data_IF_871407991059
#
_entry.id   IF_871407991059
#
_cell.length_a   1.000
_cell.length_b   1.000
_cell.length_c   1.000
_cell.angle_alpha   90.00
_cell.angle_beta   90.00
_cell.angle_gamma   90.00
#
_symmetry.space_group_name_H-M   'P 1'
#
loop_
_entity.id
_entity.type
_entity.pdbx_description
1 polymer ?
#
# COMPACT_ATOMS: atom_id res chain seq x y z
N UNK A 1 -23.95 2.19 14.90
CA UNK A 1 -24.05 1.62 13.52
C UNK A 1 -22.05 1.35 13.28
N UNK A 2 -22.62 0.06 12.44
CA UNK A 2 -21.57 -0.70 12.28
C UNK A 2 -20.69 0.05 10.44
N UNK A 3 -19.68 0.73 10.75
CA UNK A 3 -19.16 0.96 9.73
C UNK A 3 -18.62 0.35 8.46
N UNK A 4 -18.76 0.55 7.13
CA UNK A 4 -17.99 -0.56 6.02
C UNK A 4 -16.48 -1.08 6.56
N UNK A 5 -15.74 -0.36 7.38
CA UNK A 5 -14.56 -0.80 7.28
C UNK A 5 -14.89 -1.59 8.74
N UNK A 6 -15.73 -1.93 9.34
CA UNK A 6 -16.25 -2.62 10.64
C UNK A 6 -16.57 -3.96 9.87
N UNK A 7 -17.31 -4.00 8.70
CA UNK A 7 -17.95 -4.58 8.01
C UNK A 7 -16.59 -5.51 7.25
N UNK A 8 -15.95 -5.16 6.59
CA UNK A 8 -14.77 -5.78 6.11
C UNK A 8 -14.18 -6.43 6.87
N UNK A 9 -13.93 -5.68 8.24
CA UNK A 9 -12.87 -6.35 9.12
C UNK A 9 -13.08 -8.03 9.54
N UNK A 10 -14.55 -7.90 9.79
CA UNK A 10 -15.96 -8.87 10.19
C UNK A 10 -15.22 -10.27 8.74
N UNK A 11 -15.44 -10.42 7.78
CA UNK A 11 -15.48 -10.98 6.44
C UNK A 11 -13.95 -10.90 6.44
N UNK A 12 -12.79 -10.28 6.74
CA UNK A 12 -11.64 -10.93 6.81
C UNK A 12 -10.77 -11.26 7.97
N UNK A 13 -11.62 -11.50 9.34
CA UNK A 13 -11.14 -12.19 10.29
C UNK A 13 -12.11 -13.56 9.87
N UNK A 14 -13.17 -13.96 9.63
CA UNK A 14 -13.82 -15.53 9.18
C UNK A 14 -12.79 -15.46 7.93
N UNK A 15 -12.13 -15.28 6.75
CA UNK A 15 -11.45 -15.74 6.05
C UNK A 15 -9.80 -16.10 6.55
N UNK A 16 -8.95 -14.93 7.37
CA UNK A 16 -8.23 -15.80 8.14
C UNK A 16 -8.53 -17.15 8.90
N UNK A 17 -9.74 -16.83 9.83
CA UNK A 17 -10.25 -18.28 10.26
C UNK A 17 -9.67 -19.58 9.52
N UNK A 18 -10.08 -19.74 8.53
CA UNK A 18 -9.84 -20.61 7.54
C UNK A 18 -8.67 -20.41 7.33
N UNK A 19 -7.90 -19.95 6.56
CA UNK A 19 -6.43 -19.60 6.12
C UNK A 19 -5.47 -20.39 7.51
N UNK A 20 -6.23 -20.19 8.35
CA UNK A 20 -5.56 -20.40 9.80
C UNK A 20 -4.91 -21.56 10.62
N UNK A 21 -6.19 -22.63 10.01
CA UNK A 21 -6.76 -23.78 10.26
C UNK A 21 -6.18 -24.55 8.92
N UNK A 22 -5.85 -24.18 7.75
CA UNK A 22 -5.06 -24.81 6.76
C UNK A 22 -3.53 -24.61 6.90
N UNK A 23 -3.03 -23.78 7.16
CA UNK A 23 -1.60 -23.30 7.68
C UNK A 23 -1.59 -23.04 9.06
N UNK A 24 -1.40 -23.96 10.17
CA UNK A 24 -1.05 -23.15 11.53
C UNK A 24 0.18 -21.98 12.03
N UNK A 25 0.04 -21.49 12.74
CA UNK A 25 0.89 -20.02 12.66
C UNK A 25 2.35 -20.76 12.80
N UNK A 26 3.03 -21.53 13.46
CA UNK A 26 4.23 -22.23 13.88
C UNK A 26 4.42 -22.30 12.00
N UNK A 27 3.72 -22.98 11.76
CA UNK A 27 4.12 -23.17 9.94
C UNK A 27 4.14 -22.28 8.89
N UNK A 28 3.29 -20.73 9.47
CA UNK A 28 3.64 -20.45 8.46
C UNK A 28 4.81 -19.12 8.74
N UNK A 29 5.15 -19.19 10.24
CA UNK A 29 6.34 -18.77 10.88
C UNK A 29 7.84 -19.54 9.98
N UNK A 30 7.64 -20.26 9.77
CA UNK A 30 8.68 -21.03 9.08
C UNK A 30 8.74 -20.82 7.97
N UNK A 31 7.45 -21.03 7.26
CA UNK A 31 7.65 -20.37 5.72
C UNK A 31 8.48 -18.65 5.91
N UNK A 32 7.74 -18.02 6.57
CA UNK A 32 8.47 -16.34 6.35
C UNK A 32 9.79 -16.32 6.46
N UNK A 33 10.23 -16.83 7.74
CA UNK A 33 11.68 -17.00 7.95
C UNK A 33 12.32 -18.01 6.50
N UNK A 34 12.33 -18.22 6.20
CA UNK A 34 12.58 -19.10 4.82
C UNK A 34 12.99 -18.28 3.48
N UNK A 35 11.94 -17.76 3.28
CA UNK A 35 11.75 -16.51 2.55
C UNK A 35 12.47 -16.07 1.87
N UNK A 36 12.85 -15.51 0.63
CA UNK A 36 14.09 -14.28 0.34
C UNK A 36 14.32 -13.39 1.18
N UNK A 37 15.22 -12.51 1.69
CA UNK A 37 15.11 -11.45 2.00
C UNK A 37 14.27 -10.25 1.65
N UNK A 38 13.68 -9.24 2.08
CA UNK A 38 12.62 -8.18 1.82
C UNK A 38 13.58 -7.05 1.66
N UNK A 39 13.10 -6.83 0.16
CA UNK A 39 13.24 -5.70 -0.24
C UNK A 39 13.19 -4.23 0.47
N UNK A 40 14.27 -3.69 -0.02
CA UNK A 40 14.25 -2.20 0.92
C UNK A 40 13.33 -1.07 -0.01
N UNK A 41 12.21 -1.35 0.87
CA UNK A 41 11.17 0.10 0.15
C UNK A 41 11.63 1.30 0.51
N UNK A 42 12.55 1.52 1.74
CA UNK A 42 12.73 2.96 2.66
C UNK A 42 13.39 3.81 1.15
N UNK A 43 14.51 2.81 0.71
CA UNK A 43 15.30 3.71 -0.53
C UNK A 43 14.52 3.42 -1.11
N UNK A 44 14.00 2.29 -2.13
CA UNK A 44 12.73 2.57 -3.14
C UNK A 44 12.29 3.62 -3.48
N UNK A 45 11.11 4.16 -2.11
CA UNK A 45 10.16 5.45 -2.02
C UNK A 45 10.97 6.42 -1.65
N UNK A 46 12.49 6.73 -1.45
CA UNK A 46 12.96 8.09 -1.38
C UNK A 46 13.99 8.11 -2.64
N UNK A 47 13.52 6.93 -3.65
CA UNK A 47 15.31 7.44 -4.52
C UNK A 47 15.94 7.02 -4.78
N UNK A 48 16.75 6.28 -4.03
CA UNK A 48 18.27 6.01 -3.35
C UNK A 48 18.46 4.94 -4.02
N UNK A 49 17.65 3.92 -5.05
CA UNK A 49 18.59 3.02 -5.61
C UNK A 49 18.90 3.40 -6.83
N UNK A 50 19.95 2.60 -7.47
CA UNK A 50 20.74 2.85 -8.65
C UNK A 50 19.24 2.79 -9.43
N UNK A 51 19.19 3.69 -10.76
CA UNK A 51 18.43 3.94 -11.65
C UNK A 51 17.27 5.03 -11.30
N UNK A 52 16.96 4.66 -9.77
CA UNK A 52 15.72 5.82 -9.15
C UNK A 52 16.70 7.75 -9.49
N UNK A 53 15.43 8.29 -10.10
CA UNK A 53 15.89 9.75 -9.83
C UNK A 53 16.48 10.56 -8.37
N UNK A 54 16.87 11.48 -8.59
CA UNK A 54 17.91 12.12 -7.37
C UNK A 54 16.55 12.86 -6.00
N UNK A 55 15.25 11.27 -5.86
CA UNK A 55 14.27 11.98 -5.22
C UNK A 55 13.77 13.33 -5.34
N UNK A 56 14.05 14.00 -6.10
CA UNK A 56 13.08 15.47 -6.75
C UNK A 56 11.91 14.84 -7.42
N UNK A 57 11.23 13.75 -8.14
CA UNK A 57 10.23 13.50 -8.50
C UNK A 57 9.11 12.31 -8.08
N UNK A 58 8.13 12.56 -7.75
CA UNK A 58 7.14 11.54 -7.24
C UNK A 58 6.81 10.31 -7.46
N UNK A 59 7.58 9.62 -6.41
CA UNK A 59 7.39 7.74 -6.46
C UNK A 59 6.14 7.26 -6.37
N UNK A 60 5.84 6.58 -7.69
CA UNK A 60 4.35 5.83 -8.06
C UNK A 60 4.48 4.74 -7.45
N UNK A 61 3.79 3.97 -6.33
CA UNK A 61 3.22 2.87 -5.75
C UNK A 61 2.22 2.75 -7.23
N UNK A 62 2.36 1.92 -7.72
CA UNK A 62 1.23 1.37 -8.68
C UNK A 62 0.26 -0.06 -8.30
N UNK A 63 -0.51 0.31 -8.21
CA UNK A 63 -1.84 -0.85 -7.66
C UNK A 63 -2.41 -1.72 -8.41
N UNK A 64 -2.22 -3.25 -8.28
CA UNK A 64 -3.26 -4.11 -9.02
C UNK A 64 -4.23 -4.03 -7.97
N UNK A 65 -5.32 -3.95 -8.76
CA UNK A 65 -6.59 -4.28 -8.25
C UNK A 65 -8.01 -4.28 -8.82
N UNK A 66 -8.89 -5.14 -8.98
CA UNK A 66 -9.94 -5.47 -9.70
C UNK A 66 -11.31 -5.19 -9.84
N UNK A 67 -11.06 -4.80 -8.29
CA UNK A 67 -12.47 -4.21 -7.75
C UNK A 67 -12.46 -3.22 -6.39
N UNK A 68 -13.50 -2.31 -6.12
CA UNK A 68 -13.30 -1.29 -4.98
C UNK A 68 -14.45 -1.15 -4.10
N UNK A 69 -15.02 -1.31 -2.73
CA UNK A 69 -16.45 -0.61 -2.41
C UNK A 69 -17.09 0.39 -3.02
N UNK A 70 -16.23 1.70 -3.30
CA UNK A 70 -16.85 3.10 -3.76
C UNK A 70 -17.23 2.83 -5.19
N UNK A 71 -16.56 1.91 -6.10
CA UNK A 71 -16.55 1.96 -7.86
C UNK A 71 -17.11 0.65 -8.51
N UNK A 72 -17.19 -0.25 -7.57
CA UNK A 72 -17.77 -1.95 -8.16
C UNK A 72 -16.21 -2.61 -8.88
N UNK A 73 -16.41 -2.81 -9.76
CA UNK A 73 -15.76 -3.90 -10.30
C UNK A 73 -15.05 -2.52 -11.70
N UNK A 74 -13.14 -2.62 -11.34
CA UNK A 74 -12.89 -0.89 -12.12
C UNK A 74 -12.19 -2.10 -13.35
N UNK A 75 -11.76 -3.00 -13.59
CA UNK A 75 -11.36 -3.55 -14.50
C UNK A 75 -10.98 -5.32 -14.65
N UNK A 76 -10.87 -5.97 -15.70
CA UNK A 76 -10.44 -6.85 -15.79
C UNK A 76 -9.10 -7.04 -15.91
N UNK A 77 -8.34 -8.08 -15.30
CA UNK A 77 -6.82 -8.31 -15.11
C UNK A 77 -6.40 -10.13 -14.56
N UNK A 78 -6.55 -10.32 -16.03
CA UNK A 78 -6.63 -11.31 -16.10
C UNK A 78 -5.46 -12.29 -15.87
N UNK A 79 -4.33 -11.00 -15.92
CA UNK A 79 -2.51 -11.55 -15.66
C UNK A 79 -1.91 -10.17 -14.95
N UNK A 80 -2.21 -10.45 -13.73
CA UNK A 80 -1.18 -9.23 -12.47
C UNK A 80 -0.02 -9.43 -12.53
N UNK A 81 0.83 -10.97 -12.92
CA UNK A 81 2.06 -10.62 -13.30
C UNK A 81 2.46 -9.52 -14.41
N UNK A 82 1.94 -9.87 -15.68
CA UNK A 82 2.03 -8.85 -16.77
C UNK A 82 1.90 -7.27 -16.27
N UNK A 83 0.91 -7.26 -15.71
CA UNK A 83 0.47 -6.03 -15.44
C UNK A 83 1.37 -5.11 -14.58
N UNK A 84 2.11 -5.88 -13.74
CA UNK A 84 3.08 -5.60 -12.44
C UNK A 84 4.00 -5.38 -13.41
N UNK A 85 4.42 -6.21 -14.29
CA UNK A 85 5.40 -5.88 -14.91
C UNK A 85 6.03 -5.08 -15.93
N UNK A 86 4.14 -4.09 -16.75
CA UNK A 86 4.28 -2.69 -16.83
C UNK A 86 4.78 -1.63 -16.48
N UNK A 87 3.94 -1.93 -15.20
CA UNK A 87 4.19 -0.91 -13.84
C UNK A 87 5.15 -1.22 -13.47
N UNK A 88 6.50 -2.29 -13.43
CA UNK A 88 7.89 -1.33 -12.98
C UNK A 88 8.86 -1.07 -14.47
N UNK A 89 8.50 -1.46 -15.57
CA UNK A 89 8.76 -0.87 -16.64
C UNK A 89 8.76 0.44 -17.03
N UNK A 90 7.62 0.92 -16.53
CA UNK A 90 6.91 2.53 -16.61
C UNK A 90 7.74 3.14 -15.46
N UNK A 91 8.19 2.69 -14.74
CA UNK A 91 9.54 3.26 -13.53
C UNK A 91 8.61 3.37 -11.87
N UNK A 92 7.77 2.33 -11.58
CA UNK A 92 6.81 2.53 -10.74
C UNK A 92 7.90 1.81 -9.75
N UNK A 93 8.13 2.97 -8.39
CA UNK A 93 9.04 2.83 -6.95
C UNK A 93 8.17 1.34 -6.03
N UNK A 94 7.10 0.85 -6.23
CA UNK A 94 6.41 -0.34 -5.74
C UNK A 94 5.25 -1.08 -6.53
N UNK A 95 4.83 -1.80 -5.84
CA UNK A 95 3.40 -2.48 -6.66
C UNK A 95 2.56 -2.89 -5.26
N UNK A 96 1.70 -1.92 -5.36
CA UNK A 96 0.43 -2.64 -4.21
C UNK A 96 -0.42 -3.20 -5.17
N UNK A 97 -0.35 -4.95 -3.98
CA UNK A 97 -1.68 -5.97 -4.86
C UNK A 97 -2.51 -6.32 -3.47
N UNK A 98 -3.89 -5.88 -3.92
CA UNK A 98 -4.85 -6.47 -3.02
C UNK A 98 -4.77 -7.58 -2.86
N UNK A 99 -5.29 -8.03 -1.74
CA UNK A 99 -5.43 -9.55 -1.37
C UNK A 99 -7.05 -9.58 -0.46
N UNK A 100 -7.53 -8.39 -0.16
CA UNK A 100 -9.00 -8.89 -0.16
C UNK A 100 -10.17 -9.28 -0.88
N UNK A 101 -10.20 -10.46 -0.53
CA UNK A 101 -10.63 -11.08 -1.29
C UNK A 101 -12.44 -10.86 -1.87
N UNK A 102 -13.29 -10.35 -0.65
CA UNK A 102 -14.82 -10.18 -0.77
C UNK A 102 -14.66 -8.50 -1.16
N UNK A 103 -14.46 -8.16 -1.33
CA UNK A 103 -14.80 -6.23 -1.57
C UNK A 103 -13.64 -6.25 -2.76
N UNK A 104 -12.47 -6.45 -2.78
CA UNK A 104 -11.40 -5.82 -3.77
C UNK A 104 -11.56 -7.23 -4.74
N UNK A 105 -11.73 -8.26 -5.19
CA UNK A 105 -11.63 -9.16 -5.55
C UNK A 105 -9.94 -9.55 -5.72
N UNK A 106 -9.28 -9.45 -4.90
CA UNK A 106 -7.87 -9.90 -4.86
C UNK A 106 -7.66 -11.70 -4.59
N UNK A 107 -6.39 -11.74 -4.57
CA UNK A 107 -5.53 -13.08 -3.78
C UNK A 107 -4.39 -12.70 -3.21
N UNK A 108 -3.82 -13.94 -2.20
CA UNK A 108 -2.66 -13.84 -1.84
C UNK A 108 -1.94 -15.07 -3.59
N UNK A 109 -2.39 -15.55 -4.23
CA UNK A 109 -2.13 -16.16 -5.42
C UNK A 109 -1.61 -15.01 -6.69
N UNK A 110 -2.50 -13.67 -6.31
CA UNK A 110 -2.15 -12.58 -7.25
C UNK A 110 -0.58 -12.24 -6.72
N UNK A 111 -0.44 -11.83 -5.16
CA UNK A 111 0.91 -11.49 -4.62
C UNK A 111 1.83 -12.08 -4.61
N UNK A 112 1.93 -13.23 -5.17
CA UNK A 112 2.81 -14.49 -5.61
C UNK A 112 3.16 -14.29 -6.72
N UNK A 113 2.46 -14.35 -8.10
CA UNK A 113 2.55 -13.84 -8.95
C UNK A 113 2.96 -12.77 -9.60
N UNK A 114 2.69 -11.81 -8.62
CA UNK A 114 3.44 -9.99 -9.13
C UNK A 114 4.82 -10.50 -8.50
N UNK A 115 5.18 -10.83 -7.14
CA UNK A 115 6.42 -11.41 -6.90
C UNK A 115 7.45 -11.74 -7.27
N UNK A 116 6.96 -12.97 -8.15
CA UNK A 116 7.44 -13.71 -9.50
C UNK A 116 8.57 -12.75 -10.43
N UNK A 117 6.97 -11.76 -10.99
CA UNK A 117 7.22 -10.92 -12.09
C UNK A 117 8.35 -9.77 -11.87
N UNK A 118 8.33 -9.05 -10.81
CA UNK A 118 8.90 -7.89 -10.28
C UNK A 118 9.82 -7.72 -9.53
N UNK A 119 11.20 -7.04 -9.52
CA UNK A 119 12.41 -6.36 -8.90
C UNK A 119 12.02 -5.42 -8.04
N UNK A 120 11.43 -4.68 -8.01
CA UNK A 120 10.67 -3.76 -6.96
C UNK A 120 10.36 -4.26 -6.13
N UNK A 121 10.24 -2.99 -4.90
CA UNK A 121 9.09 -4.23 -3.36
C UNK A 121 8.03 -4.02 -3.91
N UNK A 122 7.13 -4.89 -3.17
CA UNK A 122 5.81 -5.45 -3.21
C UNK A 122 5.30 -5.28 -2.10
N UNK A 123 4.23 -4.23 -1.79
CA UNK A 123 2.85 -3.84 -0.47
C UNK A 123 1.76 -5.33 -0.56
N UNK A 124 1.68 -6.07 0.64
CA UNK A 124 0.40 -6.40 0.33
C UNK A 124 -0.71 -5.43 0.98
N UNK A 125 -1.27 -5.44 -0.03
CA UNK A 125 -2.41 -3.91 0.63
C UNK A 125 -4.11 -5.16 0.75
N UNK A 126 -3.85 -5.02 2.07
CA UNK A 126 -4.60 -5.75 3.16
C UNK A 126 -5.27 -5.59 4.26
N UNK A 127 -6.58 -5.57 4.98
CA UNK A 127 -6.59 -4.99 6.28
C UNK A 127 -6.15 -5.94 7.18
N UNK A 128 -5.02 -5.78 7.65
CA UNK A 128 -3.95 -6.77 8.79
C UNK A 128 -4.75 -6.33 10.25
N UNK A 129 -5.21 -7.04 10.96
CA UNK A 129 -6.39 -6.94 11.70
C UNK A 129 -5.51 -8.43 12.97
N UNK A 130 -4.53 -9.15 12.44
CA UNK A 130 -3.83 -10.83 13.23
C UNK A 130 -2.84 -10.14 12.98
N UNK A 131 -1.14 -11.05 13.70
CA UNK A 131 -0.21 -11.07 13.56
C UNK A 131 -0.25 -12.24 12.47
N UNK A 132 -0.73 -13.18 12.28
CA UNK A 132 -0.73 -14.17 11.24
C UNK A 132 -0.57 -13.41 9.95
N UNK A 133 -1.21 -12.43 9.60
CA UNK A 133 -1.25 -11.53 8.11
C UNK A 133 -0.01 -11.26 8.03
N UNK A 134 1.28 -11.15 8.82
CA UNK A 134 2.19 -10.31 8.50
C UNK A 134 2.99 -11.31 8.34
N UNK A 135 3.27 -12.42 8.97
CA UNK A 135 3.94 -13.80 9.11
C UNK A 135 3.52 -14.13 7.44
N UNK A 136 2.19 -14.19 7.08
CA UNK A 136 1.80 -14.47 5.51
C UNK A 136 2.49 -13.99 4.62
N UNK A 137 2.04 -12.45 4.64
CA UNK A 137 2.45 -11.37 3.90
C UNK A 137 4.21 -11.54 3.77
N UNK A 138 5.16 -12.02 4.76
CA UNK A 138 6.56 -12.40 4.79
C UNK A 138 6.63 -13.43 3.94
N UNK A 139 6.05 -14.44 4.21
CA UNK A 139 5.75 -15.80 3.44
C UNK A 139 5.68 -15.85 2.02
N UNK A 140 4.24 -14.82 1.82
CA UNK A 140 4.18 -15.01 0.25
C UNK A 140 5.31 -13.86 -0.52
N UNK A 141 6.36 -13.23 -0.30
CA UNK A 141 7.60 -12.74 -0.24
C UNK A 141 6.92 -11.56 -0.59
N UNK A 142 6.26 -10.32 0.71
CA UNK A 142 5.73 -8.78 0.72
C UNK A 142 6.86 -8.06 1.17
N UNK A 143 7.09 -7.02 0.75
CA UNK A 143 8.07 -6.34 1.29
C UNK A 143 7.63 -5.02 2.18
N UNK A 144 6.43 -4.92 1.99
CA UNK A 144 5.80 -4.05 3.04
C UNK A 144 4.25 -4.14 3.27
N UNK A 145 3.54 -4.05 4.15
CA UNK A 145 2.81 -4.70 4.41
C UNK A 145 1.57 -3.30 5.05
N UNK A 146 0.45 -3.21 4.65
CA UNK A 146 -1.08 -2.30 5.29
C UNK A 146 -1.19 -2.20 6.58
N UNK A 147 -0.84 -1.29 7.58
CA UNK A 147 -1.36 -0.96 8.88
C UNK A 147 -2.20 0.16 8.70
N UNK A 148 -3.56 -0.05 8.89
CA UNK A 148 -4.80 0.95 9.29
C UNK A 148 -5.18 1.85 10.38
N UNK A 149 -4.07 2.98 10.91
CA UNK A 149 -4.70 3.48 12.25
C UNK A 149 -6.35 3.20 12.76
N UNK A 150 -7.22 3.67 11.58
CA UNK A 150 -8.36 3.56 12.35
C UNK A 150 -8.98 1.71 12.55
N UNK A 151 -8.57 0.99 12.45
CA UNK A 151 -8.83 -0.28 12.44
C UNK A 151 -8.52 -1.06 13.70
N UNK A 152 -7.24 -0.14 13.90
CA UNK A 152 -6.56 -1.44 15.11
C UNK A 152 -6.34 -0.01 16.61
N UNK A 153 -6.15 -0.98 17.82
CA UNK A 153 -5.62 0.44 18.78
C UNK A 153 -4.07 0.67 18.83
N UNK A 154 -4.16 1.42 19.32
CA UNK A 154 -1.72 1.98 19.59
C UNK A 154 -1.27 1.15 19.52
N UNK A 155 -1.42 0.31 20.79
CA UNK A 155 -0.58 -0.53 21.37
C UNK A 155 -0.87 -1.73 20.00
N UNK A 156 -1.89 -2.57 19.39
CA UNK A 156 -1.87 -3.41 18.15
C UNK A 156 -1.03 -2.77 17.14
N UNK A 157 -0.99 -1.85 17.13
CA UNK A 157 -0.55 -1.29 15.74
C UNK A 157 1.18 -1.13 16.21
N UNK A 158 1.23 -1.27 17.10
CA UNK A 158 3.11 -0.84 17.65
C UNK A 158 3.51 -2.16 17.57
N UNK A 159 2.74 -3.14 18.15
CA UNK A 159 3.44 -4.31 17.67
C UNK A 159 3.23 -5.28 16.47
N UNK A 160 2.55 -4.97 15.50
CA UNK A 160 2.15 -5.07 14.31
C UNK A 160 3.82 -4.60 13.70
N UNK A 161 3.90 -2.97 14.07
CA UNK A 161 5.20 -2.30 13.30
C UNK A 161 6.54 -3.01 13.73
N UNK A 162 6.63 -3.64 14.75
CA UNK A 162 7.54 -3.85 15.31
C UNK A 162 7.68 -5.04 14.56
N UNK A 163 6.93 -5.96 14.82
CA UNK A 163 7.16 -7.52 14.24
C UNK A 163 7.21 -7.26 12.93
N UNK A 164 6.77 -6.74 11.98
CA UNK A 164 6.60 -5.87 10.58
C UNK A 164 8.27 -5.36 10.43
N UNK A 165 8.82 -5.29 11.33
CA UNK A 165 10.23 -4.86 11.03
C UNK A 165 11.09 -5.22 11.22
N UNK A 166 10.96 -6.31 12.08
CA UNK A 166 11.48 -7.73 13.01
C UNK A 166 12.14 -8.41 11.52
N UNK A 167 10.96 -8.62 10.97
CA UNK A 167 10.88 -9.54 9.72
C UNK A 167 11.61 -9.02 8.55
N UNK A 168 12.32 -7.91 8.42
CA UNK A 168 12.59 -6.82 7.78
C UNK A 168 12.42 -6.34 6.22
N UNK A 169 10.77 -6.48 6.85
CA UNK A 169 9.24 -5.49 6.06
C UNK A 169 9.40 -4.02 6.41
N UNK A 170 9.04 -3.80 6.11
CA UNK A 170 8.26 -2.07 6.14
C UNK A 170 6.43 -2.03 6.22
N UNK A 171 6.11 -1.39 7.21
CA UNK A 171 4.84 -0.82 7.01
C UNK A 171 4.21 0.60 6.79
N UNK A 172 3.61 0.63 5.60
CA UNK A 172 2.43 1.45 5.37
C UNK A 172 1.72 1.72 6.09
N UNK A 173 1.94 2.87 6.92
CA UNK A 173 0.80 2.90 8.26
C UNK A 173 -0.44 4.07 7.63
N UNK A 174 -1.45 3.42 7.47
CA UNK A 174 -2.52 4.98 6.61
C UNK A 174 -3.38 5.29 8.09
N UNK A 175 -3.38 7.00 7.54
CA UNK A 175 -3.80 7.49 8.13
C UNK A 175 -5.27 8.61 7.45
N UNK A 176 -6.08 9.26 8.19
CA UNK A 176 -7.42 10.37 7.69
C UNK A 176 -7.34 10.93 8.37
N UNK A 177 -7.06 11.53 9.63
CA UNK A 177 -7.17 12.53 10.64
C UNK A 177 -6.01 12.90 11.57
N UNK A 178 -5.81 14.05 11.62
CA UNK A 178 -4.57 14.83 12.32
C UNK A 178 -4.65 13.47 13.58
N UNK A 179 -5.11 13.22 14.30
CA UNK A 179 -5.63 12.58 15.57
C UNK A 179 -4.27 11.15 15.04
N UNK A 180 -4.82 10.23 14.03
CA UNK A 180 -4.59 9.32 13.34
C UNK A 180 -2.90 9.34 13.06
N UNK A 181 -2.63 11.00 12.62
CA UNK A 181 -1.48 11.31 12.25
C UNK A 181 -0.10 11.43 13.48
N UNK A 182 -0.64 11.70 14.82
CA UNK A 182 -0.17 11.81 15.74
C UNK A 182 -0.15 9.91 16.37
N UNK A 183 -1.22 9.48 16.24
CA UNK A 183 -0.58 7.71 16.46
C UNK A 183 0.55 7.36 15.67
N UNK A 184 0.37 7.56 14.44
CA UNK A 184 1.93 7.12 13.45
C UNK A 184 2.98 7.28 13.65
N UNK A 185 3.02 8.53 14.12
CA UNK A 185 3.75 9.48 14.59
C UNK A 185 4.64 8.59 16.30
N UNK A 186 3.58 8.78 17.20
CA UNK A 186 4.17 8.06 18.27
C UNK A 186 4.71 6.47 18.20
N UNK A 187 3.87 5.79 17.14
CA UNK A 187 4.98 4.18 17.10
C UNK A 187 5.80 4.57 16.24
N UNK A 188 6.61 5.31 15.57
CA UNK A 188 7.63 5.66 14.98
C UNK A 188 7.77 5.03 13.59
N UNK A 189 5.95 5.25 13.00
CA UNK A 189 6.06 4.91 11.52
C UNK A 189 6.97 5.79 10.68
N UNK A 190 7.76 5.09 10.04
CA UNK A 190 8.43 5.51 8.68
C UNK A 190 8.06 5.74 7.65
N UNK A 191 6.99 5.08 7.12
CA UNK A 191 6.09 5.35 5.63
C UNK A 191 4.80 5.86 6.41
N UNK A 192 4.44 7.12 5.97
CA UNK A 192 2.67 7.28 6.56
C UNK A 192 1.49 7.75 5.38
N UNK A 193 1.03 6.69 4.72
CA UNK A 193 -0.31 7.19 3.90
C UNK A 193 -1.50 8.24 4.89
N UNK A 194 -1.55 8.89 3.81
CA UNK A 194 -2.54 9.83 3.99
C UNK A 194 -3.66 9.51 2.99
N UNK A 195 -4.56 8.92 3.42
CA UNK A 195 -5.82 8.43 2.90
C UNK A 195 -7.09 9.37 2.64
N UNK A 196 -7.01 9.83 1.50
CA UNK A 196 -8.03 11.42 1.59
C UNK A 196 -9.74 10.66 1.00
N UNK A 197 -9.38 9.32 1.06
CA UNK A 197 -11.23 8.70 1.13
C UNK A 197 -11.63 8.55 2.28
N UNK A 198 -12.63 8.99 2.67
CA UNK A 198 -13.37 8.80 3.91
C UNK A 198 -13.81 7.50 4.37
N UNK A 199 -13.48 6.40 4.81
CA UNK A 199 -14.01 5.28 5.02
C UNK A 199 -15.22 5.13 5.32
N UNK A 200 -15.85 6.04 6.06
CA UNK A 200 -17.36 5.98 6.51
C UNK A 200 -18.47 6.21 5.12
N UNK A 201 -18.13 7.16 4.38
CA UNK A 201 -18.62 8.13 3.37
C UNK A 201 -18.24 7.45 1.45
N UNK A 202 -17.14 6.61 2.21
CA UNK A 202 -16.23 6.83 0.75
C UNK A 202 -15.94 7.90 -0.32
N UNK A 203 -16.61 9.32 0.45
CA UNK A 203 -16.33 10.92 -0.98
C UNK A 203 -14.85 10.78 -0.57
N UNK A 204 -14.50 11.48 -1.50
CA UNK A 204 -12.99 11.85 -1.85
C UNK A 204 -12.77 13.45 -1.88
N UNK A 205 -11.96 13.37 -0.72
CA UNK A 205 -11.05 15.24 -0.48
C UNK A 205 -9.65 15.51 -0.83
N UNK A 206 -9.30 15.76 -2.29
CA UNK A 206 -7.89 15.95 -2.39
C UNK A 206 -7.86 17.57 -1.80
N UNK A 207 -8.39 17.73 -1.30
CA UNK A 207 -7.21 19.65 -0.67
C UNK A 207 -7.19 19.15 0.61
N UNK A 208 -7.63 18.20 1.51
CA UNK A 208 -7.56 17.43 2.56
C UNK A 208 -5.72 17.08 2.49
N UNK A 209 -5.11 16.07 1.71
CA UNK A 209 -3.75 15.97 2.10
C UNK A 209 -2.91 17.00 2.38
N UNK A 210 -2.69 18.24 1.66
CA UNK A 210 -2.01 19.22 2.25
C UNK A 210 -2.12 19.89 3.72
N UNK A 211 -3.31 19.28 3.96
CA UNK A 211 -3.40 20.50 5.43
C UNK A 211 -2.73 18.95 6.50
N UNK A 212 -3.01 17.74 5.92
CA UNK A 212 -2.52 16.38 6.92
C UNK A 212 -1.04 16.30 6.86
N UNK A 213 -0.19 15.95 5.14
CA UNK A 213 0.99 16.22 5.05
C UNK A 213 1.84 17.32 6.19
N UNK A 214 0.95 18.36 5.97
CA UNK A 214 1.91 19.48 7.15
C UNK A 214 2.26 19.12 8.47
N UNK A 215 1.30 18.10 8.94
CA UNK A 215 1.46 17.24 10.64
C UNK A 215 2.91 16.81 10.55
N UNK A 216 3.04 15.90 8.98
CA UNK A 216 4.71 14.93 8.99
C UNK A 216 5.64 15.67 9.31
N UNK A 217 6.61 15.16 9.75
CA UNK A 217 8.35 15.61 9.35
C UNK A 217 8.93 14.91 8.16
N UNK A 218 9.61 15.66 7.62
CA UNK A 218 10.34 15.58 6.27
C UNK A 218 11.24 14.07 6.57
N UNK A 219 11.54 13.73 7.90
CA UNK A 219 12.07 12.34 7.73
C UNK A 219 11.08 11.14 7.79
N UNK A 220 9.86 11.40 7.79
CA UNK A 220 8.66 10.23 7.32
C UNK A 220 8.45 10.42 5.87
N UNK A 221 8.56 9.46 4.78
CA UNK A 221 7.77 9.27 3.79
C UNK A 221 6.62 9.29 3.68
N UNK A 222 6.11 10.32 3.02
CA UNK A 222 4.65 10.73 2.62
C UNK A 222 4.08 10.39 1.30
N UNK A 223 3.18 9.61 1.84
CA UNK A 223 2.21 8.72 0.16
C UNK A 223 0.90 9.23 0.65
N UNK A 224 0.73 9.94 -0.53
CA UNK A 224 -0.69 10.34 -0.91
C UNK A 224 -1.50 8.82 -1.54
N UNK A 225 -2.82 8.71 -0.80
CA UNK A 225 -3.38 7.79 -1.54
C UNK A 225 -4.88 8.10 -1.92
N UNK A 226 -5.75 7.24 -3.01
CA UNK A 226 -6.84 7.45 -3.34
C UNK A 226 -6.65 9.15 -3.94
N UNK A 227 -8.06 9.39 -5.07
CA UNK A 227 -8.23 10.33 -5.67
C UNK A 227 -7.51 10.98 -6.70
N UNK A 228 -6.54 9.81 -7.29
CA UNK A 228 -6.07 10.65 -8.33
C UNK A 228 -6.91 9.85 -9.70
N UNK A 229 -7.02 10.53 -10.64
CA UNK A 229 -7.72 10.15 -11.93
C UNK A 229 -7.32 10.88 -12.87
N UNK A 230 -6.10 11.56 -12.92
CA UNK A 230 -5.13 11.93 -14.42
C UNK A 230 -3.63 12.81 -13.12
N UNK A 231 -3.13 13.09 -14.28
CA UNK A 231 -1.78 13.74 -14.31
C UNK A 231 -1.94 15.23 -13.42
N UNK A 232 -3.08 15.27 -13.26
CA UNK A 232 -3.13 16.94 -12.26
C UNK A 232 -3.37 16.44 -11.22
N UNK A 233 -3.82 15.44 -10.05
CA UNK A 233 -4.17 15.06 -9.01
C UNK A 233 -2.47 14.68 -8.58
N UNK A 234 -1.57 14.35 -9.55
CA UNK A 234 -0.21 13.63 -9.27
C UNK A 234 0.36 14.88 -9.06
N UNK A 235 0.65 16.15 -10.03
CA UNK A 235 0.77 17.51 -9.97
C UNK A 235 0.33 18.32 -8.51
N UNK A 236 -1.23 17.91 -7.91
CA UNK A 236 -1.26 18.23 -6.93
C UNK A 236 -0.90 17.62 -5.69
N UNK A 237 -0.58 16.57 -5.50
CA UNK A 237 -0.02 15.65 -4.54
C UNK A 237 1.49 15.93 -3.90
N UNK A 238 2.08 15.74 -5.57
CA UNK A 238 3.77 16.42 -5.62
C UNK A 238 3.72 17.79 -5.42
N UNK A 239 3.17 18.77 -5.52
CA UNK A 239 3.06 20.00 -5.02
C UNK A 239 3.04 20.06 -3.77
N UNK A 240 2.35 19.24 -3.02
CA UNK A 240 1.42 19.41 -1.81
C UNK A 240 2.83 18.61 -0.72
N UNK A 241 3.88 18.13 -1.11
CA UNK A 241 4.59 17.14 -0.29
C UNK A 241 4.63 16.14 -0.60
N UNK A 242 3.78 15.46 -1.09
CA UNK A 242 4.07 14.06 -1.14
C UNK A 242 5.28 13.17 -1.93
N UNK A 243 5.91 12.43 -1.14
CA UNK A 243 7.12 11.78 -1.62
C UNK A 243 6.89 10.84 -2.64
N UNK A 244 5.48 9.86 -2.26
CA UNK A 244 5.04 8.69 -2.85
C UNK A 244 3.55 8.68 -3.12
N UNK A 245 2.76 8.24 -4.31
CA UNK A 245 1.48 8.76 -4.08
C UNK A 245 1.01 6.97 -4.82
N UNK A 246 -0.12 6.57 -4.36
CA UNK A 246 -0.54 5.00 -4.41
C UNK A 246 -1.68 5.28 -5.62
N UNK A 247 -1.61 4.51 -6.58
CA UNK A 247 -2.68 4.85 -7.62
C UNK A 247 -3.24 3.54 -8.34
N UNK A 248 -4.44 2.98 -8.14
CA UNK A 248 -4.87 2.11 -9.13
C UNK A 248 -5.68 2.48 -9.80
N UNK A 249 -7.13 3.19 -9.95
CA UNK A 249 -8.16 3.10 -10.57
C UNK A 249 -7.79 3.86 -12.35
N UNK A 250 -6.69 4.89 -11.92
CA UNK A 250 -6.55 5.42 -13.13
C UNK A 250 -5.06 4.66 -14.19
N UNK A 251 -4.53 4.03 -13.37
CA UNK A 251 -3.47 2.75 -13.97
C UNK A 251 -4.23 1.81 -14.95
N UNK A 252 -4.77 1.14 -13.86
CA UNK A 252 -6.14 0.09 -14.66
C UNK A 252 -6.64 -0.01 -15.96
N UNK A 253 -7.71 1.45 -15.68
CA UNK A 253 -8.18 1.95 -16.98
C UNK A 253 -7.37 2.96 -17.44
N UNK A 254 -6.22 3.03 -17.67
CA UNK A 254 -5.29 3.51 -18.83
C UNK A 254 -5.11 2.40 -19.95
N UNK A 255 -5.19 2.62 -21.16
CA UNK A 255 -4.66 1.96 -22.06
C UNK A 255 -3.32 1.28 -22.76
N UNK A 256 -2.04 2.44 -21.66
CA UNK A 256 -1.07 2.05 -21.76
C UNK A 256 -0.68 1.96 -20.40
N UNK A 257 -0.86 1.14 -19.41
CA UNK A 257 0.09 1.27 -17.61
C UNK A 257 1.30 1.73 -17.60
N UNK A 258 1.95 1.11 -19.09
CA UNK A 258 3.50 1.82 -18.85
C UNK A 258 3.91 2.62 -19.12
N UNK A 259 3.33 3.80 -20.23
CA UNK A 259 3.31 4.98 -20.83
C UNK A 259 2.70 5.61 -19.22
N UNK A 260 1.47 5.97 -18.56
CA UNK A 260 1.17 6.73 -17.49
C UNK A 260 2.01 6.37 -16.67
N UNK A 261 2.24 5.37 -16.08
CA UNK A 261 3.38 5.36 -15.21
C UNK A 261 4.25 5.90 -15.20
N UNK A 262 5.20 6.10 -15.93
CA UNK A 262 6.53 6.88 -16.83
C UNK A 262 5.83 8.32 -16.70
N UNK A 263 5.02 8.68 -17.26
CA UNK A 263 4.39 10.18 -17.50
C UNK A 263 4.53 10.79 -15.74
N UNK A 264 3.54 9.78 -14.83
CA UNK A 264 3.48 10.13 -13.15
C UNK A 264 4.77 10.29 -13.07
N UNK A 265 5.57 9.35 -13.07
CA UNK A 265 7.22 9.32 -12.01
C UNK A 265 7.63 10.63 -12.53
N UNK A 266 7.56 11.39 -13.73
CA UNK A 266 8.45 12.44 -13.67
C UNK A 266 7.87 13.76 -13.23
N UNK A 267 6.85 13.91 -12.26
CA UNK A 267 6.28 15.22 -11.80
C UNK A 267 7.21 15.60 -10.79
N UNK A 268 7.47 16.60 -10.53
CA UNK A 268 8.65 16.79 -9.49
C UNK A 268 7.79 16.90 -8.33
N UNK A 269 8.69 16.91 -7.05
CA UNK A 269 8.19 16.82 -5.56
C UNK A 269 8.61 18.26 -5.75
N UNK A 270 7.60 18.64 -5.02
CA UNK A 270 7.78 20.54 -3.67
C UNK A 270 7.91 20.22 -2.72
N UNK A 271 9.39 20.18 -1.78
CA UNK A 271 9.70 20.70 -0.49
C UNK A 271 9.72 21.64 -0.20
#
# INVERSE_FOLDING_TARGET
>A
MSTVLDEIIVGVREDLAARVQQVPLEEMKKRALAAAPARDALASLRGEVPGGGNGATARIISEVKRSSPSKGTLGEIPDPAALAAHYEAGGAAAISVLTEQRRFNGSLADLDAVRAAVNIPVLRKDFTVDEYQIWEARAHGADLVLLIVAALDEQTLREFLELTESLGMNALVETHTPEEIEVAQRIGAKIVGINVRNLKTLEVNNEHYASLAAHLPDSVIKVAESGVAGIEDVRAYAGAGADAILIGEALVRSGDPEGTVREFSKVPVTR
#
